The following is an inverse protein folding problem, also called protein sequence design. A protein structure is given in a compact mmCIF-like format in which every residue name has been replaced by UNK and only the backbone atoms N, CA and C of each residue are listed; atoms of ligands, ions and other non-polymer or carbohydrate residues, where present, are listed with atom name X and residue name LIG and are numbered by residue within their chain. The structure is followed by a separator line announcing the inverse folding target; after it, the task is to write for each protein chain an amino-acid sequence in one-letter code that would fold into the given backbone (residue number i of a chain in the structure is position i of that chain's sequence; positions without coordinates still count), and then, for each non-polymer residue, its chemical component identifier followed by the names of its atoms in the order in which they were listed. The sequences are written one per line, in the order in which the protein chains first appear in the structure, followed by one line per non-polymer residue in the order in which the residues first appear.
data_IF_780821194592
#
_entry.id   IF_780821194592
#
_cell.length_a   1.000
_cell.length_b   1.000
_cell.length_c   1.000
_cell.angle_alpha   90.00
_cell.angle_beta   90.00
_cell.angle_gamma   90.00
#
_symmetry.space_group_name_H-M   'P 1'
#
loop_
_entity.id
_entity.type
_entity.pdbx_description
1 polymer ?
#
# COMPACT_ATOMS: atom_id res chain seq x y z
N UNK A 1 2.61 -26.50 24.06
CA UNK A 1 3.31 -26.41 22.61
C UNK A 1 3.20 -25.13 22.02
N UNK A 2 2.06 -25.14 21.39
CA UNK A 2 1.80 -23.94 20.80
C UNK A 2 1.55 -22.29 21.55
N UNK A 3 1.49 -22.55 22.54
CA UNK A 3 1.81 -20.97 23.59
C UNK A 3 3.05 -21.00 23.82
N UNK A 4 4.30 -21.95 23.90
CA UNK A 4 5.70 -21.69 24.42
C UNK A 4 5.98 -21.52 22.69
N UNK A 5 5.73 -21.66 21.50
CA UNK A 5 5.93 -20.92 20.68
C UNK A 5 5.75 -19.45 20.33
N UNK A 6 4.50 -19.23 20.83
CA UNK A 6 4.12 -17.62 20.68
C UNK A 6 4.35 -17.07 22.09
N UNK A 7 4.92 -17.18 22.67
CA UNK A 7 5.81 -16.75 23.80
C UNK A 7 7.11 -16.24 23.11
N UNK A 8 7.74 -17.23 22.77
CA UNK A 8 9.22 -17.06 22.28
C UNK A 8 9.25 -16.16 21.08
N UNK A 9 8.00 -16.41 20.21
CA UNK A 9 8.43 -14.85 19.07
C UNK A 9 7.81 -13.58 19.98
N UNK A 10 7.04 -13.60 21.02
CA UNK A 10 6.70 -12.21 21.83
C UNK A 10 7.98 -11.72 22.26
N UNK A 11 8.69 -12.91 22.86
CA UNK A 11 10.26 -12.08 23.47
C UNK A 11 11.22 -11.74 22.56
N UNK A 12 11.24 -13.07 21.52
CA UNK A 12 12.17 -12.26 20.31
C UNK A 12 11.81 -11.36 20.07
N UNK A 13 10.51 -10.99 19.36
CA UNK A 13 10.30 -9.45 19.15
C UNK A 13 10.28 -8.44 19.98
N UNK A 14 10.28 -8.99 21.67
CA UNK A 14 10.10 -7.72 22.72
C UNK A 14 11.94 -6.99 22.84
N UNK A 15 12.83 -8.25 21.96
CA UNK A 15 14.21 -7.69 22.38
C UNK A 15 14.63 -6.90 21.27
N UNK A 16 13.90 -6.53 20.44
CA UNK A 16 14.32 -5.42 19.12
C UNK A 16 14.21 -4.13 19.88
N UNK A 17 14.73 -2.92 19.80
CA UNK A 17 14.96 -1.89 20.57
C UNK A 17 13.58 -1.35 20.11
N UNK A 18 13.74 -0.95 18.64
CA UNK A 18 12.42 -0.59 18.06
C UNK A 18 11.43 -0.90 18.42
N UNK A 19 11.27 -2.38 18.57
CA UNK A 19 9.75 -3.18 18.88
C UNK A 19 8.95 -2.53 20.84
N UNK A 20 10.42 -2.29 21.37
CA UNK A 20 9.97 -2.12 23.05
C UNK A 20 10.08 -1.13 22.95
N UNK A 21 10.61 -0.11 22.20
CA UNK A 21 10.67 1.60 22.07
C UNK A 21 8.76 2.11 21.44
N UNK A 22 8.43 1.06 20.61
CA UNK A 22 7.20 1.24 19.68
C UNK A 22 5.81 0.46 21.17
N UNK A 23 6.32 -0.11 21.70
CA UNK A 23 5.14 -0.77 22.70
C UNK A 23 5.02 -0.41 24.09
N UNK A 24 6.62 0.42 25.10
CA UNK A 24 6.51 0.79 26.14
C UNK A 24 6.10 2.34 25.90
N UNK A 25 6.05 3.10 24.84
CA UNK A 25 6.30 4.23 24.68
C UNK A 25 4.92 4.81 24.52
N UNK A 26 4.45 5.96 25.57
CA UNK A 26 2.91 6.03 25.55
C UNK A 26 1.83 6.12 24.24
N UNK A 27 1.23 5.53 23.90
CA UNK A 27 0.41 5.70 22.46
C UNK A 27 -0.67 6.87 22.51
N UNK A 28 -0.35 7.59 23.17
CA UNK A 28 -1.12 9.00 22.50
C UNK A 28 0.04 10.27 21.72
N UNK A 29 1.25 9.56 21.69
CA UNK A 29 2.42 10.12 20.99
C UNK A 29 1.50 10.33 19.21
N UNK A 30 2.09 11.26 18.78
CA UNK A 30 1.91 11.25 17.35
C UNK A 30 2.06 10.51 16.55
N UNK A 31 3.36 10.32 16.82
CA UNK A 31 4.55 9.65 16.36
C UNK A 31 4.87 8.38 16.10
N UNK A 32 3.91 7.98 17.60
CA UNK A 32 3.38 6.30 17.66
C UNK A 32 2.46 6.39 16.48
N UNK A 33 1.19 6.93 16.99
CA UNK A 33 0.07 6.84 16.29
C UNK A 33 0.48 6.25 14.36
N UNK A 34 1.50 7.15 13.97
CA UNK A 34 2.01 7.15 12.61
C UNK A 34 2.45 5.88 12.37
N UNK A 35 3.39 5.60 13.33
CA UNK A 35 4.39 4.10 13.04
C UNK A 35 3.47 3.52 13.06
N UNK A 36 2.15 2.80 13.61
CA UNK A 36 1.46 1.77 14.09
C UNK A 36 0.32 1.62 12.45
N UNK A 37 0.47 3.07 12.19
CA UNK A 37 -0.38 3.22 10.71
C UNK A 37 0.21 2.83 9.58
N UNK A 38 1.56 3.02 9.67
CA UNK A 38 2.59 2.94 8.98
C UNK A 38 2.96 1.18 8.88
N UNK A 39 3.06 0.87 9.99
CA UNK A 39 3.44 -0.78 10.24
C UNK A 39 1.91 -1.83 9.63
N UNK A 40 0.69 -0.93 9.92
CA UNK A 40 -0.64 -1.22 9.74
C UNK A 40 -0.70 -1.82 8.04
N UNK A 41 -0.42 -0.60 7.24
CA UNK A 41 -0.38 -0.35 5.76
C UNK A 41 0.32 -1.43 5.25
N UNK A 42 1.95 -1.06 5.60
CA UNK A 42 2.88 -2.43 5.26
C UNK A 42 2.09 -4.14 5.51
N UNK A 43 1.53 -4.34 6.43
CA UNK A 43 1.34 -5.73 6.85
C UNK A 43 0.25 -5.88 5.82
N UNK A 44 -0.55 -5.23 5.32
CA UNK A 44 -2.14 -5.34 4.67
C UNK A 44 -1.25 -5.28 3.04
N UNK A 45 -0.29 -4.44 2.69
CA UNK A 45 0.14 -4.51 1.21
C UNK A 45 1.36 -5.77 1.32
N UNK A 46 1.53 -6.44 2.15
CA UNK A 46 2.43 -7.61 2.00
C UNK A 46 1.89 -8.68 1.99
N UNK A 47 0.52 -8.74 2.82
CA UNK A 47 -0.91 -9.66 2.84
C UNK A 47 -1.08 -9.88 1.06
N UNK A 48 -1.97 -8.27 0.80
CA UNK A 48 -2.26 -8.68 -0.78
C UNK A 48 -1.18 -8.80 -1.91
N UNK A 49 0.04 -8.50 -1.89
CA UNK A 49 1.54 -8.91 -2.80
C UNK A 49 0.98 -10.66 -2.37
N UNK A 50 1.37 -10.75 -1.39
CA UNK A 50 1.25 -12.61 -0.97
C UNK A 50 0.26 -13.14 -1.52
N UNK A 51 -1.09 -12.82 -1.52
CA UNK A 51 -2.75 -13.41 -2.51
C UNK A 51 -2.39 -12.98 -3.83
N UNK A 52 -1.92 -12.24 -4.28
CA UNK A 52 -2.05 -11.82 -5.44
C UNK A 52 -0.64 -13.16 -5.87
N UNK A 53 0.55 -12.84 -5.40
CA UNK A 53 1.65 -13.94 -5.82
C UNK A 53 1.43 -15.31 -6.01
N UNK A 54 0.49 -15.86 -4.86
CA UNK A 54 -0.63 -16.80 -4.89
C UNK A 54 -1.46 -17.55 -6.06
N UNK A 55 -2.58 -16.71 -6.53
CA UNK A 55 -2.79 -16.42 -7.36
C UNK A 55 -2.70 -16.64 -8.64
N UNK A 56 -1.32 -15.87 -8.81
CA UNK A 56 0.07 -15.71 -9.99
C UNK A 56 0.33 -17.08 -10.27
N UNK A 57 1.08 -17.58 -8.86
CA UNK A 57 1.17 -19.16 -9.19
C UNK A 57 0.20 -20.36 -9.56
N UNK A 58 -0.95 -20.09 -8.94
CA UNK A 58 -2.15 -21.08 -9.49
C UNK A 58 -2.77 -20.95 -10.85
N UNK A 59 -2.32 -19.99 -11.37
CA UNK A 59 -2.78 -19.38 -12.79
C UNK A 59 -1.81 -19.44 -13.59
N UNK A 60 -0.70 -19.88 -13.01
CA UNK A 60 0.72 -20.71 -13.80
C UNK A 60 0.33 -22.42 -13.82
N UNK A 61 0.15 -22.74 -12.61
CA UNK A 61 0.02 -24.09 -12.32
C UNK A 61 -0.88 -24.73 -13.22
N UNK A 62 -2.37 -24.18 -13.73
CA UNK A 62 -3.58 -24.35 -14.15
C UNK A 62 -3.46 -24.53 -15.21
N UNK A 63 -2.55 -25.09 -16.28
CA UNK A 63 -1.91 -25.48 -17.54
C UNK A 63 -3.26 -25.84 -18.25
N UNK A 64 -4.41 -26.11 -18.39
CA UNK A 64 -5.30 -26.61 -18.69
C UNK A 64 -6.18 -25.52 -19.17
N UNK A 65 -6.15 -25.35 -20.30
CA UNK A 65 -6.59 -25.02 -21.85
C UNK A 65 -8.19 -25.83 -20.86
N UNK A 66 -9.13 -24.88 -20.71
CA UNK A 66 -10.87 -25.59 -20.82
C UNK A 66 -11.16 -26.12 -22.11
N UNK A 67 -11.68 -27.10 -22.16
CA UNK A 67 -11.66 -28.25 -23.43
C UNK A 67 -12.47 -27.64 -24.16
N UNK A 68 -13.52 -26.45 -23.37
CA UNK A 68 -14.89 -25.89 -24.24
C UNK A 68 -14.31 -24.62 -25.46
N UNK A 69 -12.69 -24.27 -25.25
CA UNK A 69 -11.81 -23.20 -26.18
C UNK A 69 -11.19 -23.98 -27.03
N UNK A 70 -10.92 -24.92 -27.34
CA UNK A 70 -10.11 -25.52 -28.56
C UNK A 70 -10.58 -25.11 -29.79
N UNK A 71 -11.52 -24.59 -29.66
CA UNK A 71 -11.96 -24.35 -30.95
C UNK A 71 -12.32 -23.11 -31.94
N UNK A 72 -12.49 -21.74 -31.21
CA UNK A 72 -12.70 -21.02 -31.02
C UNK A 72 -11.51 -19.60 -31.18
N UNK A 73 -10.46 -19.99 -30.31
CA UNK A 73 -9.75 -19.06 -30.52
C UNK A 73 -7.68 -20.12 -30.87
N UNK A 74 -7.55 -19.30 -31.64
CA UNK A 74 -6.25 -19.61 -32.68
C UNK A 74 -5.25 -19.60 -31.37
N UNK A 75 -4.20 -20.74 -31.24
CA UNK A 75 -3.18 -21.14 -30.47
C UNK A 75 -2.44 -20.13 -29.67
N UNK A 76 -1.90 -19.16 -31.64
CA UNK A 76 -1.16 -17.97 -31.09
C UNK A 76 -1.73 -16.84 -30.37
N UNK A 77 -3.24 -16.46 -30.65
CA UNK A 77 -3.71 -15.03 -29.86
C UNK A 77 -4.48 -15.72 -28.27
N UNK A 78 -4.19 -17.18 -27.66
CA UNK A 78 -4.15 -17.69 -26.81
C UNK A 78 -2.73 -16.95 -26.01
N UNK A 79 -1.57 -17.77 -26.53
CA UNK A 79 -0.42 -17.07 -26.26
C UNK A 79 -0.19 -15.71 -25.75
N UNK A 80 -0.31 -14.83 -26.50
CA UNK A 80 -0.51 -13.53 -27.12
C UNK A 80 -1.38 -13.38 -25.81
N UNK A 81 -2.66 -13.29 -25.40
CA UNK A 81 -3.53 -13.33 -24.80
C UNK A 81 -2.89 -13.52 -23.03
N UNK A 82 -2.51 -14.62 -22.86
CA UNK A 82 -1.54 -15.33 -21.57
C UNK A 82 -0.35 -14.09 -21.29
N UNK A 83 0.49 -13.57 -22.10
CA UNK A 83 1.92 -12.92 -22.01
C UNK A 83 1.35 -12.04 -21.70
N UNK A 84 -0.26 -11.32 -22.43
CA UNK A 84 -0.51 -9.89 -21.85
C UNK A 84 -1.06 -9.81 -20.27
N UNK A 85 -1.80 -11.01 -20.03
CA UNK A 85 -1.96 -10.50 -18.45
C UNK A 85 -0.64 -10.99 -17.57
N UNK A 86 0.64 -11.73 -17.83
CA UNK A 86 1.43 -11.96 -17.46
C UNK A 86 2.05 -10.78 -17.13
N UNK A 87 2.29 -10.22 -18.03
CA UNK A 87 2.88 -8.79 -17.77
C UNK A 87 2.12 -7.67 -17.27
N UNK A 88 0.78 -7.53 -17.69
CA UNK A 88 -0.37 -6.93 -16.99
C UNK A 88 -0.62 -7.05 -15.45
N UNK A 89 -0.14 -8.04 -14.80
CA UNK A 89 0.19 -8.20 -13.34
C UNK A 89 1.07 -8.09 -12.76
N UNK A 90 2.60 -8.17 -13.43
CA UNK A 90 3.50 -7.58 -12.90
C UNK A 90 3.50 -5.89 -13.02
N UNK A 91 3.15 -5.29 -13.72
CA UNK A 91 3.14 -4.14 -14.26
C UNK A 91 2.19 -3.66 -13.37
N UNK A 92 1.06 -4.02 -12.48
CA UNK A 92 -0.15 -3.74 -11.23
C UNK A 92 0.80 -4.13 -9.87
N UNK A 93 1.54 -5.03 -9.88
CA UNK A 93 2.55 -5.29 -8.59
C UNK A 93 3.48 -3.93 -8.27
N UNK A 94 4.36 -3.32 -9.32
CA UNK A 94 5.31 -2.23 -9.69
C UNK A 94 4.47 -1.17 -9.34
N UNK A 95 3.14 -0.87 -9.70
CA UNK A 95 2.37 0.58 -9.95
C UNK A 95 2.17 0.47 -8.01
N UNK A 96 1.12 -0.38 -7.26
CA UNK A 96 0.74 -0.88 -6.17
C UNK A 96 2.21 -0.38 -5.02
N UNK A 97 3.70 -1.13 -5.57
CA UNK A 97 4.24 -1.17 -5.12
C UNK A 97 4.97 1.09 -4.43
N UNK A 98 4.44 1.30 -6.18
CA UNK A 98 4.90 2.93 -5.88
C UNK A 98 4.00 3.40 -5.17
N UNK A 99 2.81 3.14 -5.49
CA UNK A 99 1.80 4.25 -4.76
C UNK A 99 1.48 4.19 -3.08
N UNK A 100 1.95 3.06 -2.80
CA UNK A 100 2.47 2.27 -1.22
C UNK A 100 3.68 3.07 -0.58
N UNK A 101 4.19 3.49 -1.36
CA UNK A 101 5.96 4.03 -1.25
C UNK A 101 5.37 5.55 -0.98
N UNK A 102 4.37 6.26 -2.28
CA UNK A 102 3.73 7.31 -2.17
C UNK A 102 3.20 7.93 -0.89
N UNK A 103 2.39 6.83 -0.92
CA UNK A 103 1.12 7.50 0.50
C UNK A 103 2.27 7.38 2.31
N UNK A 104 3.36 6.58 1.93
CA UNK A 104 3.91 6.38 3.06
C UNK A 104 4.82 7.58 3.27
N UNK A 105 5.25 7.81 2.24
CA UNK A 105 6.15 9.49 1.20
C UNK A 105 5.62 10.61 2.51
N UNK A 106 4.32 10.83 1.81
CA UNK A 106 3.93 11.60 2.20
C UNK A 106 3.34 11.69 3.40
N UNK A 107 2.86 10.73 4.36
CA UNK A 107 2.80 10.80 5.52
C UNK A 107 3.81 10.64 6.22
N UNK A 108 5.09 10.61 5.83
CA UNK A 108 6.68 10.55 6.71
C UNK A 108 6.74 11.83 6.95
N UNK A 109 6.63 12.72 5.35
CA UNK A 109 6.82 14.16 5.44
C UNK A 109 5.85 15.01 5.54
N UNK A 110 5.44 14.83 5.97
CA UNK A 110 3.89 15.72 6.15
C UNK A 110 3.28 16.78 5.01
N UNK A 111 3.24 15.66 4.13
CA UNK A 111 2.13 15.97 2.70
C UNK A 111 1.34 16.97 3.23
N UNK A 112 0.45 16.44 3.94
CA UNK A 112 -0.74 17.26 4.50
C UNK A 112 -0.50 18.67 5.07
N UNK A 113 0.29 18.86 6.33
CA UNK A 113 0.55 20.47 6.24
C UNK A 113 1.28 20.98 5.03
N UNK A 114 2.34 20.18 4.18
CA UNK A 114 2.97 21.06 3.46
C UNK A 114 2.17 21.48 2.11
N UNK A 115 1.20 20.99 1.75
CA UNK A 115 0.08 20.91 0.92
C UNK A 115 -0.89 22.17 1.49
N UNK A 116 -1.12 22.18 2.54
CA UNK A 116 -2.06 23.09 3.30
C UNK A 116 -1.11 24.42 3.06
N UNK A 117 0.33 24.31 3.65
CA UNK A 117 1.07 25.58 3.41
C UNK A 117 1.11 25.87 2.00
N UNK A 118 1.03 25.09 1.21
CA UNK A 118 1.35 25.37 -0.65
C UNK A 118 -0.34 26.21 -0.72
N UNK A 119 -1.51 25.49 -0.46
CA UNK A 119 -2.38 26.30 -0.95
C UNK A 119 -3.00 27.46 -0.08
N UNK A 120 -2.49 27.55 1.17
CA UNK A 120 -2.38 28.76 1.94
C UNK A 120 -1.35 29.82 0.78
N UNK A 121 -0.51 29.92 0.82
CA UNK A 121 0.74 30.80 -0.25
C UNK A 121 0.20 30.62 -1.25
N UNK A 122 -0.48 30.12 -2.27
CA UNK A 122 -1.12 30.16 -3.28
C UNK A 122 -2.88 31.26 -2.99
N UNK A 123 -3.51 31.14 -2.15
CA UNK A 123 -4.56 31.96 -2.15
C UNK A 123 -4.15 33.42 -1.47
N UNK A 124 -2.98 33.36 -0.55
CA UNK A 124 -2.50 34.65 -0.30
C UNK A 124 -1.99 35.76 -1.59
N UNK A 125 -1.80 35.27 -2.32
CA UNK A 125 -1.19 35.74 -3.62
C UNK A 125 -2.71 36.27 -4.12
N UNK A 126 -3.83 35.56 -4.62
CA UNK A 126 -4.89 36.05 -4.70
C UNK A 126 -5.64 36.81 -3.52
N UNK A 127 -4.91 36.53 -2.85
CA UNK A 127 -6.13 37.71 -2.07
C UNK A 127 -7.30 37.71 -0.79
N UNK A 128 -7.39 36.80 -1.15
CA UNK A 128 -8.18 35.73 0.05
C UNK A 128 -7.94 35.58 1.31
N UNK A 129 -8.60 36.28 2.39
CA UNK A 129 -8.87 35.98 3.73
C UNK A 129 -8.38 35.01 4.32
N UNK A 130 -8.16 34.88 5.95
CA UNK A 130 -7.77 33.47 6.21
C UNK A 130 -9.61 32.21 6.86
N UNK A 131 -10.26 33.76 6.63
CA UNK A 131 -11.99 32.92 6.40
C UNK A 131 -12.72 32.09 5.63
N UNK A 132 -11.20 31.47 5.31
CA UNK A 132 -12.15 30.25 3.93
C UNK A 132 -11.28 29.15 4.11
N UNK A 133 -11.56 28.38 5.17
CA UNK A 133 -11.68 26.67 5.08
C UNK A 133 -11.66 25.89 4.14
N UNK A 134 -13.48 25.98 3.92
CA UNK A 134 -13.71 25.57 3.11
C UNK A 134 -13.46 25.72 1.51
N UNK A 135 -12.79 27.03 1.21
CA UNK A 135 -12.49 26.90 0.08
C UNK A 135 -11.24 25.92 -0.77
N UNK A 136 -10.00 26.41 0.31
CA UNK A 136 -9.33 25.18 0.24
C UNK A 136 -9.09 23.70 0.32
N UNK A 137 -10.46 23.14 0.56
CA UNK A 137 -11.07 21.93 0.79
C UNK A 137 -11.03 21.85 -1.00
N UNK A 138 -11.51 22.83 -1.64
CA UNK A 138 -12.40 23.03 -3.06
C UNK A 138 -11.09 22.28 -4.16
N UNK A 139 -10.26 23.00 -3.49
CA UNK A 139 -8.37 23.49 -4.42
C UNK A 139 -8.26 22.02 -4.40
N UNK A 140 -7.83 21.86 -3.14
CA UNK A 140 -7.13 20.38 -2.85
C UNK A 140 -7.80 19.10 -3.82
N UNK A 141 -8.96 19.39 -3.71
CA UNK A 141 -9.68 17.94 -4.25
C UNK A 141 -9.61 17.67 -5.97
N UNK A 142 -9.55 19.12 -6.53
CA UNK A 142 -9.67 19.04 -8.07
C UNK A 142 -8.01 19.02 -8.89
#
# INVERSE_FOLDING_TARGET
MARDWIEKIYLQALDFPIIRDILLAPAWMPVQIMNAIIAFTWAVYIWETYLSYRQHKMYKNTKSIPPELAGVIDQTTFNKSRLYNLDKSKFNLICSLYDQLFQTAVLVFGGIPFLWSLSGRATGYFGYGREHEVSIFFIFKS
#
